data_IF_067510582111
#
_entry.id   IF_067510582111
#
_cell.length_a   1.000
_cell.length_b   1.000
_cell.length_c   1.000
_cell.angle_alpha   90.00
_cell.angle_beta   90.00
_cell.angle_gamma   90.00
#
_symmetry.space_group_name_H-M   'P 1'
#
loop_
_entity.id
_entity.type
_entity.pdbx_description
1 polymer ?
#
# COMPACT_ATOMS: atom_id res chain seq x y z
N UNK A 1 10.37 34.06 -16.74
CA UNK A 1 11.46 33.21 -16.40
C UNK A 1 11.22 32.71 -15.02
N UNK A 2 10.27 33.02 -14.46
CA UNK A 2 9.56 32.71 -13.09
C UNK A 2 8.89 31.33 -12.20
N UNK A 3 9.05 30.50 -12.91
CA UNK A 3 8.55 29.16 -12.42
C UNK A 3 9.14 28.28 -11.95
N UNK A 4 10.75 28.52 -11.96
CA UNK A 4 11.63 27.18 -12.18
C UNK A 4 12.52 27.84 -10.55
N UNK A 5 12.21 29.49 -9.69
CA UNK A 5 12.67 29.55 -9.07
C UNK A 5 11.56 29.45 -7.60
N UNK A 6 10.42 29.04 -7.75
CA UNK A 6 9.51 28.88 -6.78
C UNK A 6 9.50 27.67 -6.50
N UNK A 7 9.39 26.59 -8.12
CA UNK A 7 9.73 25.09 -7.41
C UNK A 7 11.16 24.51 -6.48
N UNK A 8 12.22 25.03 -6.93
CA UNK A 8 13.19 25.12 -5.61
C UNK A 8 13.10 25.81 -4.90
N UNK A 9 12.10 26.40 -4.34
CA UNK A 9 11.87 26.83 -2.54
C UNK A 9 11.13 26.13 -2.03
N UNK A 10 10.51 25.35 -3.20
CA UNK A 10 9.55 24.40 -2.31
C UNK A 10 9.92 23.20 -1.94
N UNK A 11 11.00 22.76 -2.99
CA UNK A 11 10.98 21.66 -2.52
C UNK A 11 12.02 20.70 -1.49
N UNK A 12 12.88 21.49 -0.80
CA UNK A 12 13.54 21.02 0.59
C UNK A 12 12.20 21.36 1.75
N UNK A 13 11.26 22.10 1.62
CA UNK A 13 10.08 21.82 2.31
C UNK A 13 9.08 20.26 2.11
N UNK A 14 8.95 20.05 0.73
CA UNK A 14 8.50 18.98 0.18
C UNK A 14 9.22 17.54 0.54
N UNK A 15 10.13 17.62 0.69
CA UNK A 15 10.92 16.46 0.94
C UNK A 15 11.06 16.01 2.43
N UNK A 16 11.49 17.23 3.39
CA UNK A 16 11.59 17.34 4.63
C UNK A 16 9.69 16.69 5.30
N UNK A 17 8.70 17.29 4.95
CA UNK A 17 7.65 16.45 5.04
C UNK A 17 7.27 15.01 4.38
N UNK A 18 7.83 14.88 3.24
CA UNK A 18 7.62 13.49 2.51
C UNK A 18 8.09 12.33 3.69
N UNK A 19 10.06 13.09 4.46
CA UNK A 19 10.67 11.88 4.81
C UNK A 19 9.91 12.20 6.21
N UNK A 20 9.25 13.21 6.89
CA UNK A 20 9.00 13.08 8.17
C UNK A 20 7.59 11.88 8.46
N UNK A 21 6.42 12.01 7.16
CA UNK A 21 5.60 11.32 7.05
C UNK A 21 6.22 9.48 7.03
N UNK A 22 6.90 9.50 5.93
CA UNK A 22 7.55 8.05 6.28
C UNK A 22 8.21 7.39 7.14
N UNK A 23 9.02 8.35 8.18
CA UNK A 23 9.37 8.08 9.29
C UNK A 23 8.55 7.68 10.06
N UNK A 24 7.40 8.33 10.26
CA UNK A 24 6.32 8.39 11.30
C UNK A 24 5.16 7.06 11.22
N UNK A 25 5.41 6.45 9.33
CA UNK A 25 5.30 5.37 9.78
C UNK A 25 5.86 3.76 9.63
N UNK A 26 7.09 4.36 10.37
CA UNK A 26 8.42 3.09 9.86
C UNK A 26 7.85 2.27 11.40
N UNK A 27 8.25 1.00 11.39
CA UNK A 27 8.13 0.09 12.54
C UNK A 27 8.73 0.21 13.35
N UNK A 28 8.88 0.19 14.61
CA UNK A 28 10.22 0.10 15.68
C UNK A 28 11.27 -0.69 15.26
N UNK A 29 11.30 -2.12 14.44
CA UNK A 29 12.31 -2.81 13.44
C UNK A 29 12.68 -2.38 12.89
N UNK A 30 12.47 -0.96 12.07
CA UNK A 30 13.03 -0.46 11.11
C UNK A 30 12.26 -0.79 9.74
N UNK A 31 11.79 -1.30 9.23
CA UNK A 31 10.39 -1.57 8.50
C UNK A 31 9.30 -1.38 8.23
N UNK A 32 9.04 -0.64 6.85
CA UNK A 32 7.25 -0.15 6.57
C UNK A 32 6.62 -1.41 6.08
N UNK A 33 5.57 -1.51 6.18
CA UNK A 33 4.34 -2.33 5.72
C UNK A 33 3.07 -1.33 5.65
N UNK A 34 2.89 -1.87 4.08
CA UNK A 34 1.33 -0.90 3.67
C UNK A 34 0.55 -2.15 2.85
N UNK A 35 -0.54 -1.63 2.78
CA UNK A 35 -1.20 -2.22 1.86
C UNK A 35 -0.91 -2.35 0.42
N UNK A 36 -0.53 -3.68 -0.04
CA UNK A 36 -0.50 -4.28 -1.72
C UNK A 36 -1.73 -4.17 -2.25
N UNK A 37 -2.43 -3.49 -3.01
CA UNK A 37 -3.51 -3.24 -4.08
C UNK A 37 -2.41 -4.13 -5.51
N UNK A 38 -3.07 -5.50 -6.19
CA UNK A 38 -2.73 -6.07 -7.09
C UNK A 38 -3.85 -6.51 -7.81
N UNK A 39 -4.15 -6.92 -9.00
CA UNK A 39 -5.11 -7.60 -9.72
C UNK A 39 -5.86 -8.32 -8.67
N UNK A 40 -7.35 -8.98 -8.75
CA UNK A 40 -8.04 -9.76 -9.03
C UNK A 40 -7.63 -11.19 -8.79
N UNK A 41 -6.30 -11.30 -9.95
CA UNK A 41 -6.63 -12.83 -9.91
C UNK A 41 -5.88 -13.93 -9.05
N UNK A 42 -5.41 -13.47 -7.62
CA UNK A 42 -4.59 -14.57 -6.60
C UNK A 42 -6.02 -14.52 -5.66
N UNK A 43 -6.71 -13.37 -5.46
CA UNK A 43 -7.78 -13.91 -4.73
C UNK A 43 -8.99 -14.84 -5.54
N UNK A 44 -8.62 -14.28 -6.67
CA UNK A 44 -9.79 -15.72 -7.58
C UNK A 44 -9.18 -16.67 -7.23
N UNK A 45 -8.19 -17.18 -7.50
CA UNK A 45 -7.33 -18.35 -7.71
C UNK A 45 -7.66 -19.27 -6.16
N UNK A 46 -7.66 -18.15 -5.26
CA UNK A 46 -7.38 -19.14 -3.64
C UNK A 46 -8.84 -18.84 -3.35
N UNK A 47 -10.06 -18.48 -3.92
CA UNK A 47 -11.33 -18.93 -3.90
C UNK A 47 -11.91 -19.96 -4.34
N UNK A 48 -11.21 -20.38 -5.49
CA UNK A 48 -11.26 -21.84 -6.20
C UNK A 48 -10.87 -22.28 -5.55
N UNK A 49 -9.67 -22.52 -5.16
CA UNK A 49 -8.92 -23.39 -4.36
C UNK A 49 -9.19 -23.87 -2.96
N UNK A 50 -9.76 -22.62 -1.94
CA UNK A 50 -10.34 -23.03 -0.92
C UNK A 50 -12.24 -23.94 -1.27
N UNK A 51 -12.88 -24.07 -2.56
CA UNK A 51 -13.78 -24.04 -3.04
C UNK A 51 -13.38 -25.79 -3.00
N UNK A 52 -11.60 -26.14 -3.67
CA UNK A 52 -11.55 -27.77 -4.43
C UNK A 52 -10.90 -28.47 -3.13
N UNK A 53 -10.59 -27.61 -2.12
CA UNK A 53 -10.46 -28.38 -0.70
C UNK A 53 -11.71 -28.37 0.42
N UNK A 54 -12.45 -27.93 0.08
CA UNK A 54 -13.67 -27.83 1.16
C UNK A 54 -13.19 -27.33 2.25
N UNK A 55 -12.39 -26.27 1.90
CA UNK A 55 -12.07 -24.92 3.15
C UNK A 55 -13.41 -23.99 2.80
N UNK A 56 -13.90 -23.46 2.49
CA UNK A 56 -14.41 -22.41 2.43
C UNK A 56 -15.00 -21.34 3.69
N UNK A 57 -14.20 -20.14 3.68
CA UNK A 57 -14.83 -18.96 4.59
C UNK A 57 -15.28 -18.12 4.43
N UNK A 58 -16.64 -18.24 3.83
CA UNK A 58 -17.85 -17.20 3.72
C UNK A 58 -17.31 -16.17 3.93
N UNK A 59 -17.72 -15.62 5.79
CA UNK A 59 -17.02 -14.16 5.77
C UNK A 59 -15.75 -13.76 5.06
N UNK A 60 -14.35 -14.30 4.76
CA UNK A 60 -13.46 -13.78 4.01
C UNK A 60 -13.45 -13.84 2.78
N UNK A 61 -13.99 -15.14 2.24
CA UNK A 61 -14.45 -14.94 0.65
C UNK A 61 -15.29 -13.46 0.65
N UNK A 62 -16.05 -12.86 1.10
CA UNK A 62 -17.38 -11.80 0.81
C UNK A 62 -16.43 -10.50 0.81
N UNK A 63 -14.98 -10.86 2.20
CA UNK A 63 -14.28 -9.37 1.88
C UNK A 63 -12.79 -9.22 0.96
N UNK A 64 -12.83 -10.41 -0.15
CA UNK A 64 -12.18 -10.51 -1.12
C UNK A 64 -12.22 -10.04 -2.67
N UNK A 65 -13.64 -10.60 -2.46
CA UNK A 65 -14.83 -10.66 -3.83
C UNK A 65 -15.14 -9.12 -3.59
#
# INVERSE_FOLDING_TARGET
>A
MSGNENLKDALDPAITRSREYLFSRQKPEGYWVEEVEADTELSSEYIYLMHMFDRVDEPLQKKIC
#
